data_IF_372440215749
#
_entry.id   IF_372440215749
#
_cell.length_a   1.000
_cell.length_b   1.000
_cell.length_c   1.000
_cell.angle_alpha   90.00
_cell.angle_beta   90.00
_cell.angle_gamma   90.00
#
_symmetry.space_group_name_H-M   'P 1'
#
loop_
_entity.id
_entity.type
_entity.pdbx_description
1 polymer ?
#
# COMPACT_ATOMS: atom_id res chain seq x y z
N UNK A 1 -7.05 -14.47 1.67
CA UNK A 1 -5.81 -14.46 2.63
C UNK A 1 -6.68 -12.74 3.13
N UNK A 2 -6.25 -12.34 4.46
CA UNK A 2 -6.77 -11.32 5.78
C UNK A 2 -6.24 -9.77 4.29
N UNK A 3 -6.90 -8.81 4.58
CA UNK A 3 -6.94 -7.99 3.87
C UNK A 3 -5.57 -6.89 4.72
N UNK A 4 -4.93 -6.09 4.30
CA UNK A 4 -3.87 -5.49 4.77
C UNK A 4 -4.35 -4.49 5.85
N UNK A 5 -5.34 -4.22 6.09
CA UNK A 5 -6.03 -3.74 6.71
C UNK A 5 -6.60 -4.13 7.94
N UNK A 6 -6.37 -5.17 8.21
CA UNK A 6 -6.67 -6.15 9.42
C UNK A 6 -5.38 -6.41 9.89
N UNK A 7 -4.24 -5.99 9.28
CA UNK A 7 -3.39 -5.98 9.89
C UNK A 7 -2.36 -5.21 10.63
N UNK A 8 -3.00 -3.35 10.47
CA UNK A 8 -3.71 -2.50 10.89
C UNK A 8 -3.51 -2.56 12.39
N UNK A 9 -2.76 -1.87 13.36
CA UNK A 9 -2.85 -1.69 15.12
C UNK A 9 -2.48 -0.31 15.11
N UNK A 10 -2.89 -0.08 16.64
CA UNK A 10 -2.37 1.11 17.36
C UNK A 10 -1.17 1.15 17.57
N UNK A 11 -0.17 0.52 16.82
CA UNK A 11 1.34 0.80 17.23
C UNK A 11 1.44 1.00 15.67
N UNK A 12 0.89 0.88 14.21
CA UNK A 12 1.23 0.78 13.01
C UNK A 12 1.65 2.33 12.99
N UNK A 13 2.57 2.69 12.16
CA UNK A 13 3.08 3.89 11.68
C UNK A 13 3.35 4.08 10.39
N UNK A 14 3.35 3.28 9.36
CA UNK A 14 4.31 3.06 8.54
C UNK A 14 3.29 2.02 7.55
N UNK A 15 2.58 2.36 6.65
CA UNK A 15 2.50 1.66 5.23
C UNK A 15 3.45 1.60 4.26
N UNK A 16 4.34 1.02 3.65
CA UNK A 16 5.31 1.17 2.34
C UNK A 16 4.64 0.09 1.56
N UNK A 17 4.67 1.07 0.16
CA UNK A 17 4.26 0.55 -1.11
C UNK A 17 5.19 0.88 -1.97
N UNK A 18 5.72 -0.34 -2.33
CA UNK A 18 6.53 -1.02 -3.38
C UNK A 18 6.01 -1.14 -4.72
N UNK A 19 5.63 -0.25 -5.66
CA UNK A 19 5.08 -0.15 -7.18
C UNK A 19 5.62 0.28 -8.26
N UNK A 20 6.56 -0.03 -9.58
CA UNK A 20 6.22 -1.69 -9.17
C UNK A 20 7.03 -2.49 -8.19
N UNK A 21 6.50 -3.65 -8.14
CA UNK A 21 6.82 -4.21 -6.47
C UNK A 21 8.45 -4.78 -7.29
N UNK A 22 9.30 -4.51 -6.30
CA UNK A 22 10.63 -5.26 -5.83
C UNK A 22 10.50 -6.61 -5.10
N UNK A 23 11.14 -7.75 -5.53
CA UNK A 23 11.88 -8.56 -6.41
C UNK A 23 10.54 -8.79 -7.64
N UNK A 24 9.31 -8.73 -7.43
CA UNK A 24 8.31 -9.52 -8.37
C UNK A 24 7.92 -9.33 -9.39
N UNK A 25 8.34 -7.53 -9.53
CA UNK A 25 7.45 -7.12 -10.85
C UNK A 25 6.27 -6.56 -10.89
N UNK A 26 5.66 -6.53 -9.55
CA UNK A 26 3.87 -6.97 -9.81
C UNK A 26 3.60 -5.41 -9.80
N UNK A 27 2.30 -5.69 -10.36
CA UNK A 27 1.57 -4.14 -10.29
C UNK A 27 0.22 -4.52 -9.86
N UNK A 28 0.20 -3.72 -8.71
CA UNK A 28 -1.10 -3.55 -7.81
C UNK A 28 -2.29 -3.08 -8.86
N UNK A 29 -3.12 -3.54 -9.49
CA UNK A 29 -4.59 -2.93 -10.20
C UNK A 29 -4.89 -1.95 -9.17
N UNK A 30 -5.78 -0.73 -9.79
CA UNK A 30 -5.95 0.41 -9.77
C UNK A 30 -6.93 0.36 -8.26
N UNK A 31 -8.26 -0.68 -8.72
CA UNK A 31 -9.35 -0.88 -8.09
C UNK A 31 -9.30 -1.34 -6.46
N UNK A 32 -7.68 -2.26 -6.37
CA UNK A 32 -7.35 -2.37 -5.07
C UNK A 32 -6.38 -1.56 -4.33
N UNK A 33 -5.85 -0.42 -4.99
CA UNK A 33 -5.56 1.06 -4.55
C UNK A 33 -6.73 1.58 -3.89
N UNK A 34 -7.47 1.92 -4.31
CA UNK A 34 -9.08 2.96 -4.22
C UNK A 34 -9.45 1.67 -2.60
N UNK A 35 -9.61 0.67 -2.71
CA UNK A 35 -10.13 -0.37 -1.91
C UNK A 35 -8.95 -0.01 -0.60
N UNK A 36 -8.21 0.08 -0.81
CA UNK A 36 -6.87 0.53 0.28
C UNK A 36 -7.12 1.45 0.86
N UNK A 37 -7.12 2.42 0.00
CA UNK A 37 -7.05 4.23 0.59
C UNK A 37 -8.80 4.79 1.13
N UNK A 38 -9.89 4.21 0.89
CA UNK A 38 -11.23 3.78 1.74
C UNK A 38 -11.37 3.13 2.89
N UNK A 39 -10.16 2.25 3.14
CA UNK A 39 -9.98 1.66 4.31
C UNK A 39 -8.85 2.42 5.24
N UNK A 40 -7.82 3.05 4.79
CA UNK A 40 -7.18 4.18 5.50
C UNK A 40 -7.46 4.98 6.17
N UNK A 41 -8.96 5.41 5.62
CA UNK A 41 -9.37 6.56 6.19
C UNK A 41 -9.91 6.21 7.54
N UNK A 42 -9.77 5.30 7.77
CA UNK A 42 -9.93 4.80 9.41
C UNK A 42 -8.82 4.76 10.36
N UNK A 43 -7.49 4.81 9.16
CA UNK A 43 -6.28 4.90 10.26
C UNK A 43 -5.23 6.81 9.96
N UNK A 44 -5.91 7.44 10.50
CA UNK A 44 -5.34 8.92 10.10
C UNK A 44 -3.61 9.22 10.85
N UNK A 45 -3.55 7.92 11.43
CA UNK A 45 -2.24 8.31 12.17
C UNK A 45 -0.92 7.33 11.54
N UNK A 46 -1.84 6.35 10.28
CA UNK A 46 -0.50 5.46 9.73
C UNK A 46 -0.28 6.85 8.15
N UNK A 47 1.15 6.84 7.99
CA UNK A 47 1.60 7.78 6.94
C UNK A 47 1.55 6.33 5.53
N UNK A 48 1.90 7.08 4.24
CA UNK A 48 2.57 5.91 3.60
C UNK A 48 3.60 6.60 2.72
N UNK A 49 4.22 5.82 2.48
CA UNK A 49 5.90 5.45 1.52
C UNK A 49 5.59 4.92 0.58
N UNK A 50 5.46 5.57 -0.78
CA UNK A 50 5.50 5.13 -2.10
C UNK A 50 6.64 5.01 -2.38
N UNK A 51 7.45 3.78 -2.97
CA UNK A 51 8.21 3.03 -3.27
C UNK A 51 8.46 3.17 -4.97
N UNK A 52 8.28 4.42 -5.84
CA UNK A 52 8.24 4.45 -7.13
C UNK A 52 9.33 4.25 -8.23
N UNK A 53 10.56 4.09 -7.73
CA UNK A 53 11.54 3.78 -8.55
C UNK A 53 11.33 3.35 -9.90
N UNK A 54 11.00 2.24 -10.50
CA UNK A 54 10.45 1.52 -11.35
C UNK A 54 9.46 1.81 -11.94
N UNK A 55 8.52 2.98 -11.65
CA UNK A 55 7.53 3.87 -12.57
C UNK A 55 7.19 3.67 -13.78
N UNK A 56 8.64 4.18 -13.99
CA UNK A 56 8.59 3.90 -15.80
C UNK A 56 9.38 2.71 -16.86
N UNK A 57 9.41 1.58 -16.39
CA UNK A 57 9.58 0.29 -16.59
C UNK A 57 8.74 0.26 -17.08
N UNK A 58 7.39 0.21 -17.01
CA UNK A 58 6.50 -0.42 -17.73
C UNK A 58 5.39 0.94 -18.81
#
# INVERSE_FOLDING_TARGET
MPTILENINSKTRLLILNSPANPTGGVVPRGEFDRLVGGLESYPDVVILSDEIYSRLL
#
